data_IF_650418816379
#
_entry.id   IF_650418816379
#
_cell.length_a   1.000
_cell.length_b   1.000
_cell.length_c   1.000
_cell.angle_alpha   90.00
_cell.angle_beta   90.00
_cell.angle_gamma   90.00
#
_symmetry.space_group_name_H-M   'P 1'
#
loop_
_entity.id
_entity.type
_entity.pdbx_description
1 polymer ?
#
# COMPACT_ATOMS: atom_id res chain seq x y z
N UNK A 1 -21.52 -68.76 -43.05
CA UNK A 1 -20.98 -67.19 -43.50
C UNK A 1 -22.74 -66.53 -43.45
N UNK A 2 -22.62 -65.62 -42.33
CA UNK A 2 -23.12 -64.61 -42.18
C UNK A 2 -23.08 -63.95 -40.77
N UNK A 3 -23.44 -62.03 -40.57
CA UNK A 3 -22.60 -61.70 -40.63
C UNK A 3 -22.54 -61.21 -38.58
N UNK A 4 -21.65 -61.11 -38.01
CA UNK A 4 -21.46 -60.63 -36.86
C UNK A 4 -21.72 -59.10 -36.39
N UNK A 5 -22.30 -58.29 -36.28
CA UNK A 5 -22.25 -56.68 -36.02
C UNK A 5 -21.53 -56.54 -34.95
N UNK A 6 -20.27 -55.88 -35.19
CA UNK A 6 -19.52 -55.09 -34.03
C UNK A 6 -20.17 -53.95 -34.09
N UNK A 7 -20.06 -53.17 -32.67
CA UNK A 7 -20.63 -51.91 -32.24
C UNK A 7 -19.74 -51.27 -31.88
N UNK A 8 -19.27 -50.17 -32.71
CA UNK A 8 -17.81 -49.13 -32.33
C UNK A 8 -18.53 -48.18 -31.35
N UNK A 9 -18.13 -47.89 -30.13
CA UNK A 9 -18.21 -47.60 -29.02
C UNK A 9 -16.89 -45.96 -29.35
N UNK A 10 -17.34 -44.98 -29.77
CA UNK A 10 -17.26 -43.95 -29.97
C UNK A 10 -16.53 -43.09 -28.60
N UNK A 11 -15.31 -43.58 -28.14
CA UNK A 11 -14.76 -42.30 -27.21
C UNK A 11 -14.40 -40.99 -27.80
N UNK A 12 -15.24 -39.50 -27.63
CA UNK A 12 -15.02 -38.83 -28.10
C UNK A 12 -13.85 -38.27 -26.95
N UNK A 13 -12.59 -37.72 -27.01
CA UNK A 13 -11.96 -37.06 -26.28
C UNK A 13 -12.21 -35.47 -26.44
N UNK A 14 -13.31 -34.72 -25.60
CA UNK A 14 -13.14 -33.43 -25.82
C UNK A 14 -12.08 -32.83 -25.47
N UNK A 15 -11.30 -32.65 -25.63
CA UNK A 15 -9.67 -31.33 -25.34
C UNK A 15 -10.42 -30.13 -24.98
N UNK A 16 -11.32 -29.90 -23.75
CA UNK A 16 -11.52 -28.32 -23.44
C UNK A 16 -10.25 -27.73 -22.96
N UNK A 17 -10.06 -27.30 -24.02
CA UNK A 17 -8.86 -26.44 -23.77
C UNK A 17 -9.79 -25.19 -22.69
N UNK A 18 -9.10 -25.30 -21.34
CA UNK A 18 -9.38 -24.32 -20.09
C UNK A 18 -8.55 -23.28 -20.84
N UNK A 19 -9.40 -21.58 -20.68
CA UNK A 19 -8.51 -20.45 -21.00
C UNK A 19 -7.83 -20.53 -19.67
N UNK A 20 -6.11 -20.99 -19.75
CA UNK A 20 -5.64 -19.96 -18.85
C UNK A 20 -6.35 -18.82 -18.48
N UNK A 21 -6.65 -18.61 -17.32
CA UNK A 21 -6.95 -17.18 -16.82
C UNK A 21 -5.82 -16.45 -16.14
N UNK A 22 -5.54 -15.74 -16.56
CA UNK A 22 -4.46 -15.09 -16.20
C UNK A 22 -4.92 -14.52 -15.20
N UNK A 23 -4.03 -14.89 -13.54
CA UNK A 23 -4.87 -14.47 -12.41
C UNK A 23 -5.44 -12.95 -12.60
N UNK A 24 -6.60 -12.70 -12.62
CA UNK A 24 -7.19 -11.72 -11.94
C UNK A 24 -6.89 -10.75 -10.92
N UNK A 25 -5.86 -10.03 -10.53
CA UNK A 25 -5.45 -9.24 -9.17
C UNK A 25 -6.89 -8.97 -9.34
N UNK A 26 -7.70 -9.02 -8.43
CA UNK A 26 -8.96 -8.15 -8.63
C UNK A 26 -9.20 -8.15 -7.11
N UNK A 27 -8.34 -6.89 -6.44
CA UNK A 27 -8.34 -6.68 -5.20
C UNK A 27 -9.65 -5.49 -4.13
N UNK A 28 -10.07 -6.11 -3.12
CA UNK A 28 -10.84 -5.43 -2.69
C UNK A 28 -10.30 -4.89 -1.62
N UNK A 29 -10.65 -3.46 -1.52
CA UNK A 29 -10.13 -2.71 -0.48
C UNK A 29 -11.02 -1.57 -0.27
N UNK A 30 -12.30 -2.07 0.93
CA UNK A 30 -13.53 -1.17 0.50
C UNK A 30 -12.95 0.36 1.42
N UNK A 31 -13.73 1.23 -0.07
CA UNK A 31 -13.83 2.72 0.45
C UNK A 31 -13.65 3.84 1.63
N UNK A 32 -12.67 4.45 1.79
CA UNK A 32 -12.27 5.03 3.38
C UNK A 32 -11.98 6.22 2.68
N UNK A 33 -12.97 7.58 2.71
CA UNK A 33 -13.06 8.75 2.69
C UNK A 33 -13.68 8.66 4.33
N UNK A 34 -12.02 8.44 5.04
CA UNK A 34 -12.16 8.75 6.45
C UNK A 34 -11.85 10.79 6.66
N UNK A 35 -12.79 10.85 7.70
CA UNK A 35 -13.03 12.17 7.93
C UNK A 35 -12.81 11.96 9.55
N UNK A 36 -11.66 12.96 10.23
CA UNK A 36 -11.73 12.37 11.86
C UNK A 36 -12.03 14.34 12.31
N UNK A 37 -12.53 14.32 13.21
CA UNK A 37 -12.84 16.30 14.28
C UNK A 37 -12.25 15.41 15.46
N UNK A 38 -10.96 15.87 15.55
CA UNK A 38 -10.92 15.50 17.58
C UNK A 38 -11.11 16.40 18.18
N UNK A 39 -10.93 17.87 17.82
CA UNK A 39 -11.70 18.86 18.69
C UNK A 39 -11.61 20.08 17.26
N UNK A 40 -12.10 21.47 18.00
CA UNK A 40 -12.89 22.38 16.78
C UNK A 40 -10.90 22.86 15.86
N UNK A 41 -9.83 22.63 16.49
CA UNK A 41 -8.54 23.00 16.23
C UNK A 41 -8.37 22.47 15.26
N UNK A 42 -8.12 20.69 15.01
CA UNK A 42 -7.43 19.64 14.77
C UNK A 42 -8.81 19.07 14.12
N UNK A 43 -8.56 18.81 12.43
CA UNK A 43 -8.81 18.05 11.35
C UNK A 43 -8.45 17.47 10.44
N UNK A 44 -8.77 16.32 9.75
CA UNK A 44 -8.41 15.77 8.67
C UNK A 44 -9.18 14.91 7.75
N UNK A 45 -9.00 15.33 6.54
CA UNK A 45 -9.76 14.69 5.39
C UNK A 45 -9.22 13.53 4.74
N UNK A 46 -8.84 12.24 4.48
CA UNK A 46 -8.40 11.77 3.97
C UNK A 46 -9.28 11.03 2.47
N UNK A 47 -8.81 11.34 1.12
CA UNK A 47 -9.76 11.42 0.05
C UNK A 47 -8.49 10.27 -0.36
N UNK A 48 -9.32 9.59 -1.42
CA UNK A 48 -8.38 8.83 -2.50
C UNK A 48 -8.83 9.14 -3.53
N UNK A 49 -7.51 9.69 -4.63
CA UNK A 49 -7.88 9.57 -5.90
C UNK A 49 -7.46 9.13 -6.82
N UNK A 50 -7.68 8.81 -8.31
CA UNK A 50 -6.35 8.48 -9.30
C UNK A 50 -5.56 9.30 -9.33
N UNK A 51 -4.40 8.61 -9.84
CA UNK A 51 -3.07 9.53 -10.24
C UNK A 51 -3.51 10.48 -11.46
N UNK A 52 -3.79 9.56 -12.10
CA UNK A 52 -3.90 10.23 -14.20
C UNK A 52 -5.11 11.14 -13.61
N UNK A 53 -6.08 11.18 -12.92
CA UNK A 53 -7.04 12.07 -12.80
C UNK A 53 -7.94 12.55 -11.42
N UNK A 54 -8.53 13.70 -11.19
CA UNK A 54 -9.02 14.10 -9.67
C UNK A 54 -10.34 13.41 -9.50
N UNK A 55 -10.24 11.90 -10.23
CA UNK A 55 -11.61 11.01 -9.37
C UNK A 55 -11.38 10.71 -8.22
N UNK A 56 -12.29 10.52 -7.60
CA UNK A 56 -11.91 9.37 -5.91
C UNK A 56 -12.64 7.76 -6.48
N UNK A 57 -11.29 7.27 -5.95
CA UNK A 57 -11.53 5.94 -5.92
C UNK A 57 -11.46 5.22 -4.60
N UNK A 58 -12.21 3.95 -4.41
CA UNK A 58 -12.42 3.47 -3.30
C UNK A 58 -10.71 2.80 -2.65
N UNK A 59 -9.86 2.05 -3.64
CA UNK A 59 -8.83 1.56 -3.28
C UNK A 59 -7.90 2.19 -4.00
N UNK A 60 -6.70 1.53 -3.08
CA UNK A 60 -5.37 1.34 -4.08
C UNK A 60 -5.07 0.34 -5.25
N UNK A 61 -4.73 0.49 -6.56
CA UNK A 61 -4.31 -0.23 -7.04
C UNK A 61 -3.26 -0.64 -7.85
N UNK A 62 -3.19 -1.48 -8.22
CA UNK A 62 -1.67 -1.70 -8.69
C UNK A 62 -1.99 -2.63 -10.68
N UNK A 63 -1.39 -1.70 -11.72
CA UNK A 63 -1.67 -2.33 -12.55
C UNK A 63 -0.13 -3.09 -13.32
N UNK A 64 -0.55 -4.39 -13.29
CA UNK A 64 0.32 -5.22 -13.97
C UNK A 64 1.51 -4.96 -13.07
N UNK A 65 1.61 -6.25 -12.07
CA UNK A 65 2.49 -6.06 -11.36
C UNK A 65 3.67 -6.92 -12.00
N UNK A 66 4.78 -6.16 -12.00
CA UNK A 66 6.38 -6.48 -12.58
C UNK A 66 7.13 -6.88 -11.46
N UNK A 67 8.35 -7.85 -11.66
CA UNK A 67 9.36 -8.11 -11.08
C UNK A 67 10.30 -6.99 -10.29
N UNK A 68 9.26 -5.87 -9.64
CA UNK A 68 10.06 -4.95 -9.38
C UNK A 68 8.75 -4.31 -8.38
N UNK A 69 9.43 -2.45 -8.34
CA UNK A 69 8.54 -1.61 -7.73
C UNK A 69 7.28 -1.05 -8.35
N UNK A 70 6.44 -1.01 -8.22
CA UNK A 70 5.14 -0.29 -8.88
C UNK A 70 4.40 0.69 -8.22
N UNK A 71 4.25 1.97 -8.67
CA UNK A 71 3.29 2.72 -8.01
C UNK A 71 2.25 2.53 -8.17
N UNK A 72 1.02 2.24 -7.45
CA UNK A 72 -0.33 2.54 -7.15
C UNK A 72 -1.04 3.50 -8.36
N UNK A 73 -2.26 3.12 -9.25
CA UNK A 73 -2.75 3.94 -10.40
C UNK A 73 -3.42 5.17 -8.80
N UNK A 74 -3.73 4.85 -7.95
CA UNK A 74 -4.51 6.00 -7.06
C UNK A 74 -3.20 6.93 -5.79
N UNK A 75 -3.82 7.90 -5.25
CA UNK A 75 -2.87 9.01 -3.91
C UNK A 75 -3.62 9.07 -2.97
N UNK A 76 -3.19 9.03 -1.83
CA UNK A 76 -4.03 9.84 -1.21
C UNK A 76 -4.11 11.49 -0.90
N UNK A 77 -5.01 12.41 -0.64
CA UNK A 77 -5.22 13.66 -0.73
C UNK A 77 -5.36 13.99 0.54
N UNK A 78 -4.53 14.27 1.40
CA UNK A 78 -5.00 14.52 3.01
C UNK A 78 -4.88 16.00 3.16
N UNK A 79 -6.41 16.53 3.43
CA UNK A 79 -6.94 17.93 3.58
C UNK A 79 -6.36 17.98 5.33
N UNK A 80 -6.10 18.73 5.69
CA UNK A 80 -6.01 18.76 7.36
C UNK A 80 -5.48 20.36 7.92
N UNK A 81 -6.39 20.10 9.25
CA UNK A 81 -5.70 21.76 9.90
C UNK A 81 -5.61 21.50 11.54
N UNK A 82 -4.84 22.19 12.06
CA UNK A 82 -4.14 21.57 12.94
C UNK A 82 -2.99 22.91 13.91
N UNK A 83 -3.71 23.29 14.91
CA UNK A 83 -2.63 24.43 15.50
C UNK A 83 -2.19 23.71 16.66
N UNK A 84 -2.31 22.88 17.24
CA UNK A 84 -2.03 22.12 18.54
C UNK A 84 -0.98 22.14 18.37
N UNK A 85 -0.02 21.89 19.91
CA UNK A 85 1.53 21.59 20.10
C UNK A 85 1.27 19.58 19.76
N UNK A 86 2.25 19.23 18.90
CA UNK A 86 2.92 18.27 19.32
C UNK A 86 2.14 17.16 18.48
N UNK A 87 1.49 17.76 17.29
CA UNK A 87 0.29 16.99 16.47
C UNK A 87 1.29 16.66 15.65
N UNK A 88 0.86 15.49 14.52
CA UNK A 88 1.42 14.99 13.18
C UNK A 88 -0.11 13.64 12.16
N UNK A 89 0.22 13.78 11.06
CA UNK A 89 -0.45 13.00 10.38
C UNK A 89 0.82 11.54 10.23
N UNK A 90 0.02 10.26 10.43
CA UNK A 90 1.15 9.45 10.42
C UNK A 90 0.61 8.04 9.16
N UNK A 91 1.16 7.38 8.71
CA UNK A 91 0.85 6.43 7.78
C UNK A 91 1.65 5.41 8.40
N UNK A 92 0.90 3.61 8.30
CA UNK A 92 1.42 2.58 8.60
C UNK A 92 0.30 1.65 8.38
N UNK A 93 1.09 0.21 8.35
CA UNK A 93 0.32 -1.05 8.36
C UNK A 93 -0.22 -1.29 9.47
N UNK A 94 -1.29 -2.62 10.04
CA UNK A 94 -1.46 -3.05 11.09
C UNK A 94 -1.89 -4.69 10.93
N UNK A 95 -0.95 -5.75 10.03
CA UNK A 95 -1.54 -6.73 8.83
C UNK A 95 -0.92 -7.74 10.12
N UNK A 96 -0.89 -7.58 11.40
CA UNK A 96 -0.95 -8.52 12.70
C UNK A 96 -2.10 -8.07 13.47
N UNK A 97 -2.79 -7.17 13.01
CA UNK A 97 -4.26 -6.55 13.85
C UNK A 97 -5.03 -8.25 13.88
N UNK A 98 -5.74 -8.87 14.88
CA UNK A 98 -6.86 -9.53 14.74
C UNK A 98 -8.01 -9.15 13.43
N UNK A 99 -8.48 -8.15 13.12
CA UNK A 99 -8.92 -7.78 12.12
C UNK A 99 -8.62 -7.55 10.75
N UNK A 100 -7.24 -8.14 10.57
CA UNK A 100 -6.36 -8.42 9.33
C UNK A 100 -6.92 -9.14 8.00
N UNK A 101 -7.02 -9.07 7.36
CA UNK A 101 -7.67 -9.55 6.38
C UNK A 101 -7.05 -9.76 4.89
N UNK A 102 -6.32 -10.56 4.64
CA UNK A 102 -5.12 -11.32 5.02
C UNK A 102 -4.71 -10.76 6.29
N UNK A 103 -4.57 -11.49 7.06
CA UNK A 103 -3.79 -11.48 8.38
C UNK A 103 -2.04 -12.34 8.05
N UNK A 104 -0.67 -11.20 8.33
CA UNK A 104 0.30 -11.74 7.88
C UNK A 104 0.67 -13.02 9.43
N UNK A 105 1.09 -13.76 8.69
CA UNK A 105 1.65 -15.14 9.39
C UNK A 105 3.19 -15.59 9.48
N UNK A 106 4.07 -14.57 8.92
CA UNK A 106 5.23 -14.57 8.57
C UNK A 106 5.94 -14.56 9.74
N UNK A 107 7.21 -15.09 9.71
CA UNK A 107 8.32 -14.57 11.25
C UNK A 107 8.45 -13.35 11.07
N UNK A 108 8.50 -12.74 12.50
CA UNK A 108 8.73 -11.60 13.11
C UNK A 108 9.94 -11.02 13.32
N UNK A 109 11.19 -12.31 13.79
CA UNK A 109 12.04 -12.29 14.11
C UNK A 109 13.21 -11.38 12.58
N UNK A 110 13.17 -10.95 11.84
CA UNK A 110 13.53 -10.53 11.25
C UNK A 110 13.51 -8.92 10.06
N UNK A 111 13.11 -8.43 11.11
CA UNK A 111 12.54 -7.01 9.85
C UNK A 111 11.35 -7.31 8.74
N UNK A 112 11.02 -8.45 8.87
CA UNK A 112 9.73 -8.92 8.29
C UNK A 112 8.38 -8.97 8.91
N UNK A 113 7.78 -7.71 9.53
CA UNK A 113 6.55 -7.96 10.12
C UNK A 113 5.59 -7.00 9.38
N UNK A 114 5.17 -7.60 8.15
CA UNK A 114 3.99 -7.57 7.41
C UNK A 114 3.96 -6.42 6.70
N UNK A 115 4.77 -5.87 7.10
CA UNK A 115 5.17 -4.35 6.56
C UNK A 115 4.45 -3.65 4.87
N UNK A 116 3.42 -4.62 4.53
CA UNK A 116 2.74 -4.31 3.33
C UNK A 116 1.42 -5.22 2.53
N UNK A 117 1.74 -5.65 1.66
CA UNK A 117 0.51 -5.91 1.17
C UNK A 117 0.49 -7.86 1.05
N UNK A 118 -0.57 -8.24 1.45
CA UNK A 118 -0.07 -9.81 2.37
C UNK A 118 -0.90 -10.72 1.60
N UNK A 119 -0.09 -11.75 1.24
CA UNK A 119 -0.40 -12.44 0.26
C UNK A 119 -1.58 -13.77 0.82
N UNK A 120 -2.86 -13.84 -0.42
CA UNK A 120 -3.77 -14.15 0.14
C UNK A 120 -3.52 -15.86 0.17
N UNK A 121 -2.84 -16.39 -0.59
CA UNK A 121 -2.78 -17.74 -0.21
C UNK A 121 -1.56 -18.06 0.35
N UNK A 122 -0.65 -17.59 0.59
CA UNK A 122 0.08 -17.95 1.45
C UNK A 122 0.51 -16.77 2.36
N UNK A 123 0.07 -16.35 3.66
CA UNK A 123 0.37 -15.49 4.08
C UNK A 123 1.53 -15.07 4.94
N UNK A 124 2.54 -16.00 5.21
CA UNK A 124 3.85 -15.71 5.72
C UNK A 124 4.44 -14.61 4.27
N UNK A 125 4.11 -14.20 3.42
CA UNK A 125 4.56 -13.51 2.02
C UNK A 125 4.06 -12.36 1.81
N UNK A 126 4.77 -11.31 1.78
CA UNK A 126 3.88 -9.98 1.42
C UNK A 126 5.02 -9.45 0.20
N UNK A 127 4.07 -8.03 0.29
CA UNK A 127 4.95 -7.71 -1.17
C UNK A 127 4.83 -6.22 -0.14
N UNK A 128 6.17 -5.48 0.04
CA UNK A 128 6.27 -4.66 0.73
C UNK A 128 5.77 -3.16 0.09
N UNK A 129 5.15 -2.35 0.98
CA UNK A 129 5.27 -0.79 0.70
C UNK A 129 5.99 0.18 1.21
N UNK A 130 6.35 0.95 -0.20
CA UNK A 130 6.61 2.58 0.68
C UNK A 130 6.18 3.59 0.12
N UNK A 131 6.15 4.75 0.55
CA UNK A 131 5.56 5.74 0.46
C UNK A 131 6.08 7.34 -0.09
N UNK A 132 5.87 8.11 -0.90
CA UNK A 132 6.21 9.42 -0.64
C UNK A 132 4.83 10.74 -0.60
N UNK A 133 5.31 11.78 -0.03
CA UNK A 133 4.50 13.19 0.11
C UNK A 133 5.02 14.12 -0.77
N UNK A 134 3.66 14.66 -1.51
CA UNK A 134 4.24 15.74 -1.95
C UNK A 134 3.16 17.30 -2.27
N UNK A 135 3.35 18.28 -2.20
CA UNK A 135 2.71 19.41 -1.75
C UNK A 135 1.68 19.84 -2.93
N UNK A 136 1.70 19.53 -4.28
CA UNK A 136 0.86 19.14 -5.32
C UNK A 136 0.60 17.75 -5.58
N UNK A 137 -0.41 17.63 -6.31
CA UNK A 137 -0.76 16.47 -7.15
C UNK A 137 0.31 16.46 -8.79
N UNK A 138 1.34 15.69 -8.75
CA UNK A 138 1.73 15.37 -9.94
C UNK A 138 3.24 14.45 -10.36
N UNK A 139 4.00 15.12 -10.89
CA UNK A 139 5.21 14.21 -11.05
C UNK A 139 6.09 13.43 -9.73
N UNK A 140 6.14 12.53 -9.17
CA UNK A 140 7.16 11.56 -8.44
C UNK A 140 8.10 12.24 -8.86
N UNK A 141 9.44 11.93 -7.71
CA UNK A 141 10.46 10.76 -8.06
C UNK A 141 10.47 9.95 -8.67
N UNK A 142 11.70 9.15 -9.79
CA UNK A 142 11.42 8.31 -10.03
C UNK A 142 12.02 7.18 -9.43
N UNK A 143 10.93 6.09 -9.29
CA UNK A 143 11.43 4.47 -8.70
C UNK A 143 12.45 3.56 -9.80
N UNK A 144 14.02 4.70 -9.08
CA UNK A 144 14.89 4.05 -9.26
C UNK A 144 15.82 3.42 -8.28
N UNK A 145 15.82 4.19 -7.35
CA UNK A 145 16.04 3.80 -6.05
C UNK A 145 15.24 2.57 -5.32
N UNK A 146 15.77 1.58 -4.89
CA UNK A 146 15.12 0.73 -3.57
C UNK A 146 15.02 1.91 -2.52
N UNK A 147 13.96 1.73 -2.02
CA UNK A 147 13.53 3.00 -0.86
C UNK A 147 14.36 2.06 0.14
N UNK A 148 14.88 2.78 0.96
CA UNK A 148 15.87 2.34 2.19
C UNK A 148 15.38 2.10 3.71
N UNK A 149 15.08 1.15 3.95
CA UNK A 149 14.52 0.36 4.99
C UNK A 149 16.04 1.22 6.42
N UNK A 150 14.94 2.21 7.40
CA UNK A 150 16.07 2.75 8.19
C UNK A 150 16.67 3.76 8.14
N UNK A 151 16.70 3.85 7.15
CA UNK A 151 17.95 4.98 7.18
C UNK A 151 17.58 6.17 5.94
N UNK A 152 17.27 6.95 6.31
CA UNK A 152 17.00 8.34 5.13
C UNK A 152 18.22 8.72 4.70
N UNK A 153 18.69 8.78 3.53
CA UNK A 153 19.50 9.35 3.16
C UNK A 153 19.40 9.75 1.43
N UNK A 154 20.00 10.88 1.14
CA UNK A 154 19.86 11.76 0.04
C UNK A 154 19.76 11.71 -1.41
N UNK A 155 19.42 10.12 -1.14
CA UNK A 155 19.02 9.53 -2.75
C UNK A 155 17.85 8.60 -2.94
N UNK A 156 16.81 9.15 -1.59
CA UNK A 156 15.72 7.87 -1.62
C UNK A 156 14.45 8.91 -1.63
N UNK A 157 13.59 8.95 -2.46
CA UNK A 157 12.39 9.86 -2.23
C UNK A 157 11.35 9.32 -1.52
N UNK A 158 11.24 7.60 -1.06
CA UNK A 158 10.48 6.83 -0.40
C UNK A 158 10.93 6.32 0.83
N UNK A 159 9.90 6.29 1.11
CA UNK A 159 10.39 5.60 2.99
C UNK A 159 9.27 4.43 2.91
N UNK A 160 9.75 2.94 3.65
CA UNK A 160 9.01 2.38 3.52
C UNK A 160 8.17 2.42 4.38
N UNK A 161 7.11 1.72 4.61
CA UNK A 161 5.69 1.15 5.51
C UNK A 161 6.55 0.74 7.02
N UNK A 162 5.78 0.98 7.96
CA UNK A 162 6.36 0.34 9.01
C UNK A 162 4.62 -0.48 9.27
N UNK A 163 4.82 -1.81 9.90
CA UNK A 163 3.88 -2.39 11.01
C UNK A 163 3.60 -1.93 12.38
N UNK A 164 2.62 -1.52 12.56
CA UNK A 164 2.25 -1.13 13.92
C UNK A 164 2.98 -2.19 14.96
N UNK A 165 3.22 -3.67 14.67
CA UNK A 165 3.53 -4.46 15.95
C UNK A 165 5.18 -4.23 15.57
N UNK A 166 5.55 -3.69 14.80
CA UNK A 166 6.80 -3.95 15.15
C UNK A 166 7.84 -3.02 15.85
N UNK A 167 8.48 -4.15 16.31
CA UNK A 167 9.64 -3.45 17.49
C UNK A 167 9.98 -2.00 17.63
N UNK A 168 10.33 -1.67 15.84
CA UNK A 168 10.90 -0.27 15.92
C UNK A 168 9.70 0.31 15.57
N UNK A 169 8.16 0.21 15.87
CA UNK A 169 7.22 1.45 15.39
C UNK A 169 7.34 2.17 16.93
N UNK A 170 7.39 3.67 16.44
CA UNK A 170 7.51 4.70 17.28
C UNK A 170 6.12 5.62 16.75
N UNK A 171 5.14 5.90 17.70
CA UNK A 171 4.03 7.42 17.07
C UNK A 171 4.85 8.38 16.64
N UNK A 172 4.63 9.03 15.62
CA UNK A 172 5.35 10.35 15.22
C UNK A 172 6.79 9.86 14.47
N UNK A 173 7.58 9.05 14.72
CA UNK A 173 8.87 9.11 14.23
C UNK A 173 9.06 9.49 12.61
N UNK A 174 9.59 10.01 12.24
CA UNK A 174 9.76 10.82 10.67
C UNK A 174 9.77 9.78 9.56
N UNK A 175 10.06 8.36 10.16
CA UNK A 175 9.61 7.73 8.77
C UNK A 175 8.13 7.34 8.19
N UNK A 176 7.25 7.14 9.15
CA UNK A 176 5.98 7.18 9.53
C UNK A 176 5.29 8.20 9.24
N UNK A 177 5.61 9.50 9.91
CA UNK A 177 5.22 10.94 9.71
C UNK A 177 5.25 11.55 8.73
N UNK A 178 3.74 11.62 8.05
CA UNK A 178 3.89 12.17 6.49
C UNK A 178 3.87 13.91 6.93
N UNK A 179 3.06 14.22 7.63
CA UNK A 179 3.39 15.79 8.05
C UNK A 179 3.32 16.47 9.53
N UNK A 180 3.86 17.32 10.16
CA UNK A 180 3.80 17.50 11.25
C UNK A 180 3.74 19.01 11.42
N UNK A 181 3.99 19.37 12.62
CA UNK A 181 4.32 20.88 13.14
C UNK A 181 5.74 21.26 12.50
N UNK A 182 6.90 20.71 12.22
CA UNK A 182 7.91 20.46 11.20
C UNK A 182 7.96 20.74 9.63
N UNK A 183 6.87 20.30 9.32
CA UNK A 183 6.51 20.38 8.07
C UNK A 183 6.54 18.91 7.49
N UNK A 184 6.36 18.90 5.89
CA UNK A 184 6.20 17.79 5.42
C UNK A 184 7.02 16.92 5.39
N UNK A 185 7.17 15.78 5.55
CA UNK A 185 8.45 14.77 4.85
C UNK A 185 8.79 14.50 3.84
N UNK A 186 10.00 14.98 3.88
CA UNK A 186 11.05 14.43 2.64
C UNK A 186 11.96 13.14 3.14
N UNK A 187 11.30 12.35 2.60
CA UNK A 187 11.94 10.90 2.28
C UNK A 187 14.05 10.97 1.93
N UNK A 188 14.01 12.16 0.76
CA UNK A 188 15.11 12.00 0.73
C UNK A 188 16.88 12.52 1.58
N UNK A 189 15.72 12.19 2.54
CA UNK A 189 17.20 12.87 3.77
C UNK A 189 17.35 14.42 3.99
N UNK A 190 16.44 15.22 2.85
CA UNK A 190 16.71 16.45 3.93
C UNK A 190 15.68 17.06 4.54
N UNK A 191 15.52 16.20 5.40
CA UNK A 191 14.54 16.71 6.53
C UNK A 191 12.91 16.82 6.35
N UNK A 192 12.55 18.38 6.22
CA UNK A 192 10.83 17.94 5.84
C UNK A 192 10.85 19.51 5.52
N UNK A 193 9.99 20.10 4.61
CA UNK A 193 9.54 21.00 3.93
C UNK A 193 8.78 21.78 4.99
N UNK A 194 9.25 23.03 5.11
CA UNK A 194 8.57 23.88 6.32
C UNK A 194 7.66 24.59 5.47
N UNK A 195 6.30 25.44 5.77
CA UNK A 195 5.91 26.03 5.07
C UNK A 195 4.66 25.51 4.27
N UNK A 196 4.23 23.99 4.15
CA UNK A 196 3.79 23.51 3.47
C UNK A 196 2.50 23.44 3.82
N UNK A 197 1.28 24.01 3.03
CA UNK A 197 -0.25 24.36 3.05
C UNK A 197 -0.83 23.09 2.54
N UNK A 198 -1.95 22.35 3.52
CA UNK A 198 -2.96 21.07 3.21
C UNK A 198 -3.83 22.13 1.78
N UNK A 199 -4.17 20.74 0.80
CA UNK A 199 -3.88 19.33 1.13
C UNK A 199 -2.46 19.15 0.64
N UNK A 200 -1.71 17.56 1.06
CA UNK A 200 -0.53 17.13 0.89
C UNK A 200 -1.29 15.60 -0.44
N UNK A 201 -0.49 15.33 -0.83
CA UNK A 201 -0.74 14.12 -1.81
C UNK A 201 0.31 12.83 -1.32
N UNK A 202 -0.21 12.09 -1.09
CA UNK A 202 0.85 10.37 -0.88
C UNK A 202 0.66 9.75 -2.08
N UNK A 203 1.55 9.42 -2.57
CA UNK A 203 1.52 7.84 -3.33
C UNK A 203 2.57 7.19 -2.85
N UNK A 204 2.24 5.92 -3.04
CA UNK A 204 2.24 4.99 -2.42
C UNK A 204 2.82 3.79 -3.83
N UNK A 205 4.30 3.42 -3.72
CA UNK A 205 4.46 2.39 -4.39
C UNK A 205 4.55 0.59 -3.93
N UNK A 206 4.70 -0.24 -4.17
CA UNK A 206 4.60 -2.05 -3.72
C UNK A 206 5.82 -2.49 -4.88
N UNK A 207 6.65 -3.56 -3.98
CA UNK A 207 7.82 -4.19 -4.56
C UNK A 207 7.09 -5.37 -4.47
N UNK A 208 6.83 -5.57 -5.68
CA UNK A 208 6.40 -7.57 -6.18
C UNK A 208 7.69 -7.90 -7.05
N UNK A 209 8.91 -7.53 -6.17
CA UNK A 209 10.31 -8.12 -6.67
C UNK A 209 10.46 -9.57 -6.00
N UNK A 210 10.23 -10.72 -6.28
CA UNK A 210 10.84 -11.98 -6.03
C UNK A 210 9.20 -11.96 -5.04
N UNK A 211 8.51 -11.86 -4.93
CA UNK A 211 6.81 -12.31 -4.35
C UNK A 211 6.18 -13.38 -5.15
N UNK A 212 6.04 -14.51 -4.48
CA UNK A 212 5.17 -15.45 -5.62
C UNK A 212 3.89 -15.13 -5.97
N UNK A 213 3.98 -15.54 -7.33
CA UNK A 213 2.26 -15.57 -8.33
C UNK A 213 0.97 -15.65 -7.26
N UNK A 214 0.79 -14.72 -6.74
CA UNK A 214 -0.63 -14.75 -5.98
C UNK A 214 -1.47 -13.21 -5.70
N UNK A 215 -2.50 -13.46 -5.43
CA UNK A 215 -3.41 -12.16 -4.82
C UNK A 215 -2.58 -11.52 -4.04
N UNK A 216 -2.18 -10.30 -3.09
CA UNK A 216 -1.48 -9.26 -2.36
C UNK A 216 -2.80 -8.54 -2.06
N UNK A 217 -2.98 -8.49 -1.16
CA UNK A 217 -3.75 -7.21 -0.02
C UNK A 217 -3.66 -6.77 1.45
N UNK A 218 -4.31 -5.69 1.64
CA UNK A 218 -4.85 -5.64 2.86
C UNK A 218 -5.92 -4.61 3.23
N UNK A 219 -6.50 -4.68 3.96
CA UNK A 219 -7.20 -3.65 5.10
C UNK A 219 -6.88 -3.04 6.13
N UNK A 220 -5.44 -2.76 6.06
CA UNK A 220 -4.85 -2.79 7.68
C UNK A 220 -4.39 -1.31 7.26
N UNK A 221 -4.32 -0.63 6.28
CA UNK A 221 -3.67 0.41 6.30
C UNK A 221 -4.46 1.63 6.79
N UNK A 222 -3.39 2.56 7.47
CA UNK A 222 -3.99 3.50 8.34
C UNK A 222 -3.29 5.01 8.32
N UNK A 223 -4.34 6.22 7.75
CA UNK A 223 -3.74 7.20 7.72
C UNK A 223 -4.50 7.88 9.29
N UNK A 224 -3.44 8.45 10.24
CA UNK A 224 -4.09 9.06 11.24
C UNK A 224 -3.58 10.28 11.57
N UNK A 225 -3.98 11.36 12.36
CA UNK A 225 -3.77 12.56 12.88
C UNK A 225 -3.83 11.83 14.75
N UNK A 226 -2.34 12.55 14.96
CA UNK A 226 -2.32 12.10 16.14
C UNK A 226 -1.71 13.28 17.35
N UNK A 227 -1.70 13.54 18.72
CA UNK A 227 -1.21 14.18 19.41
C UNK A 227 0.08 13.61 20.03
N UNK A 228 0.39 14.75 20.74
CA UNK A 228 1.56 14.26 21.33
C UNK A 228 1.74 15.41 23.27
#
# INVERSE_FOLDING_TARGET
>A
MRKKQLAFLSVSVLMLMVPFSAAAVSDVVSKSTASAVLNTLSSMTVTLENVANTYTASQLAWTAPTNTWVESDQCFKIAYNSNDIGWGIQIYTDNHNAGASPAYTGPTAAGYEGQGLIGVTNSMIYAPLAWTALTAKGARPPITTNPVDGTLNSNNAYAYFKDRLQSSFVDGNDYITIVNGNGLARNDGLGRVYGVTSPVYVYVIANFKGVGNQTYRTNQLTVELYHQ
#
